data_IF_560850936725
#
_entry.id   IF_560850936725
#
_cell.length_a   1.000
_cell.length_b   1.000
_cell.length_c   1.000
_cell.angle_alpha   90.00
_cell.angle_beta   90.00
_cell.angle_gamma   90.00
#
_symmetry.space_group_name_H-M   'P 1'
#
loop_
_entity.id
_entity.type
_entity.pdbx_description
1 polymer ?
#
# COMPACT_ATOMS: atom_id res chain seq x y z
N UNK A 1 18.74 -1.37 -6.96
CA UNK A 1 18.09 -0.99 -5.86
C UNK A 1 18.57 -2.49 -5.40
N UNK A 2 18.34 -2.63 -4.14
CA UNK A 2 18.19 -4.00 -2.98
C UNK A 2 17.19 -4.28 -2.12
N UNK A 3 16.29 -5.23 -2.24
CA UNK A 3 15.70 -5.61 -1.14
C UNK A 3 16.10 -6.41 -0.18
N UNK A 4 15.67 -5.66 1.32
CA UNK A 4 16.04 -6.42 2.32
C UNK A 4 15.21 -6.58 2.96
N UNK A 5 14.69 -8.40 3.32
CA UNK A 5 13.46 -8.63 3.98
C UNK A 5 13.85 -9.25 5.22
N UNK A 6 12.78 -9.49 5.92
CA UNK A 6 13.31 -10.16 7.67
C UNK A 6 14.08 -9.45 8.74
N UNK A 7 14.11 -7.74 8.24
CA UNK A 7 14.97 -7.53 9.54
C UNK A 7 14.20 -7.26 10.57
N UNK A 8 14.12 -7.64 11.21
CA UNK A 8 13.40 -7.70 12.88
C UNK A 8 14.40 -6.61 14.40
N UNK A 9 13.19 -5.93 14.43
CA UNK A 9 13.75 -5.18 15.41
C UNK A 9 12.51 -4.89 17.14
N UNK A 10 13.15 -4.80 17.93
CA UNK A 10 11.88 -4.50 18.94
C UNK A 10 11.23 -3.32 18.61
N UNK A 11 9.92 -3.58 19.18
CA UNK A 11 8.74 -2.13 19.09
C UNK A 11 9.79 -1.11 19.66
N UNK A 12 10.22 -0.86 20.67
CA UNK A 12 11.08 0.20 21.22
C UNK A 12 12.30 0.94 20.28
N UNK A 13 12.46 0.13 19.46
CA UNK A 13 13.96 0.62 18.47
C UNK A 13 13.48 2.07 18.10
N UNK A 14 14.60 2.66 17.49
CA UNK A 14 14.95 4.04 17.10
C UNK A 14 15.09 3.89 15.44
N UNK A 15 15.71 5.09 14.86
CA UNK A 15 15.91 4.54 13.12
C UNK A 15 17.08 4.47 12.92
N UNK A 16 17.92 5.02 14.15
CA UNK A 16 19.82 4.37 14.37
C UNK A 16 19.84 3.05 14.26
N UNK A 17 18.89 2.62 15.02
CA UNK A 17 18.91 0.76 14.91
C UNK A 17 18.63 0.18 13.81
N UNK A 18 17.29 0.61 13.17
CA UNK A 18 16.83 0.09 11.57
C UNK A 18 17.95 0.30 10.44
N UNK A 19 19.28 1.65 10.58
CA UNK A 19 20.19 1.62 9.64
C UNK A 19 21.02 1.42 10.15
N UNK A 20 21.28 0.54 11.13
CA UNK A 20 22.39 -0.30 11.51
C UNK A 20 22.32 -1.70 11.24
N UNK A 21 20.69 -2.26 11.12
CA UNK A 21 20.51 -3.45 10.48
C UNK A 21 20.66 -3.64 9.58
N UNK A 22 20.53 -2.29 8.85
CA UNK A 22 20.84 -2.56 7.10
C UNK A 22 22.54 -2.36 6.58
N UNK A 23 23.01 -1.59 7.40
CA UNK A 23 24.42 -1.59 7.18
C UNK A 23 24.73 -2.93 7.14
N UNK A 24 24.67 -3.73 8.29
CA UNK A 24 25.13 -4.93 8.79
C UNK A 24 24.38 -5.90 7.90
N UNK A 25 23.51 -5.68 7.09
CA UNK A 25 22.54 -6.88 6.47
C UNK A 25 23.67 -6.84 5.09
N UNK A 26 23.61 -5.61 5.02
CA UNK A 26 24.39 -5.29 3.44
C UNK A 26 25.71 -5.34 3.51
N UNK A 27 26.49 -5.73 4.20
CA UNK A 27 27.71 -5.84 5.07
C UNK A 27 28.67 -4.21 4.85
N UNK A 28 27.86 -3.27 4.95
CA UNK A 28 28.52 -1.93 4.26
C UNK A 28 29.47 -1.40 5.68
N UNK A 29 30.29 -0.71 4.95
CA UNK A 29 31.01 0.19 5.93
C UNK A 29 30.39 1.44 6.74
N UNK A 30 31.02 1.80 7.80
CA UNK A 30 30.11 2.97 8.42
C UNK A 30 29.94 4.17 7.91
N UNK A 31 30.70 4.28 7.05
CA UNK A 31 30.22 5.76 6.36
C UNK A 31 29.98 5.67 5.09
N UNK A 32 29.48 4.66 4.48
CA UNK A 32 29.04 4.36 3.25
C UNK A 32 27.88 4.88 3.10
N UNK A 33 27.62 5.69 2.20
CA UNK A 33 26.09 6.51 2.10
C UNK A 33 25.05 5.49 1.46
N UNK A 34 24.02 5.63 1.94
CA UNK A 34 22.77 4.78 1.53
C UNK A 34 21.66 5.74 1.62
N UNK A 35 20.64 5.45 0.67
CA UNK A 35 19.34 5.48 1.34
C UNK A 35 18.57 4.88 1.06
N UNK A 36 17.36 4.45 1.99
CA UNK A 36 16.36 3.65 1.94
C UNK A 36 14.98 4.06 1.97
N UNK A 37 13.91 3.23 1.81
CA UNK A 37 12.65 3.04 1.39
C UNK A 37 12.00 2.00 2.30
N UNK A 38 10.96 2.32 3.31
CA UNK A 38 10.50 1.26 3.65
C UNK A 38 9.31 0.81 2.86
N UNK A 39 9.36 -0.32 2.52
CA UNK A 39 8.36 -1.36 1.52
C UNK A 39 7.56 -1.61 2.56
N UNK A 40 7.79 -2.23 3.61
CA UNK A 40 6.90 -3.62 4.63
C UNK A 40 6.73 -3.19 6.23
N UNK A 41 6.36 -3.18 6.77
CA UNK A 41 6.62 -2.87 8.47
C UNK A 41 5.10 -3.87 8.83
N UNK A 42 5.46 -4.90 9.64
CA UNK A 42 4.72 -5.76 10.46
C UNK A 42 4.60 -6.04 11.61
N UNK A 43 4.08 -6.27 12.43
CA UNK A 43 4.28 -7.25 14.03
C UNK A 43 4.14 -8.47 13.76
N UNK A 44 5.70 -8.78 14.43
CA UNK A 44 5.34 -10.40 14.93
C UNK A 44 5.17 -10.82 16.86
N UNK A 45 4.18 -10.79 16.48
CA UNK A 45 3.43 -10.91 18.27
C UNK A 45 3.52 -12.23 18.34
N UNK A 46 4.13 -13.16 17.70
CA UNK A 46 4.10 -14.72 17.80
C UNK A 46 4.83 -15.44 19.35
N UNK A 47 5.76 -14.35 20.62
CA UNK A 47 6.21 -14.72 21.24
C UNK A 47 6.28 -13.60 22.27
N UNK A 48 4.95 -13.69 22.90
CA UNK A 48 4.40 -12.49 23.67
C UNK A 48 5.54 -12.57 25.05
N UNK A 49 5.87 -11.66 25.88
CA UNK A 49 5.89 -10.02 25.74
C UNK A 49 6.61 -9.81 24.58
N UNK A 50 7.32 -10.31 24.43
CA UNK A 50 8.59 -9.95 23.38
C UNK A 50 7.54 -9.70 21.35
N UNK A 51 7.68 -8.38 21.40
CA UNK A 51 6.95 -7.32 20.22
C UNK A 51 7.82 -6.92 19.26
N UNK A 52 7.81 -7.48 18.03
CA UNK A 52 8.70 -7.27 17.50
C UNK A 52 7.99 -6.25 16.03
N UNK A 53 9.13 -5.38 15.62
CA UNK A 53 8.76 -5.14 13.95
C UNK A 53 9.40 -5.74 13.01
N UNK A 54 8.51 -6.15 11.95
CA UNK A 54 9.43 -6.89 11.23
C UNK A 54 9.18 -5.75 9.64
N UNK A 55 10.37 -5.45 9.28
CA UNK A 55 10.94 -4.62 7.74
C UNK A 55 11.05 -5.36 7.08
N UNK A 56 10.71 -5.20 5.46
CA UNK A 56 11.25 -5.00 4.19
C UNK A 56 11.63 -3.56 3.55
N UNK A 57 12.95 -3.68 3.76
CA UNK A 57 13.07 -2.05 2.90
C UNK A 57 13.89 -2.28 1.31
N UNK A 58 13.84 -1.44 0.77
CA UNK A 58 14.58 -1.40 -0.66
C UNK A 58 15.56 -0.05 -0.14
N UNK A 59 16.77 -0.63 -1.04
CA UNK A 59 18.08 0.09 -0.59
C UNK A 59 18.32 0.19 -1.76
N UNK A 60 18.99 2.12 -1.90
CA UNK A 60 19.94 2.20 -2.77
C UNK A 60 21.52 2.76 -2.43
N UNK A 61 22.36 2.13 -3.47
CA UNK A 61 23.92 2.15 -2.99
C UNK A 61 24.35 2.41 -4.40
N UNK A 62 25.51 3.31 -4.34
CA UNK A 62 26.40 3.57 -4.95
C UNK A 62 26.94 2.45 -6.45
N UNK A 63 26.95 1.16 -5.52
CA UNK A 63 27.59 -0.26 -6.13
C UNK A 63 26.39 -1.40 -5.89
N UNK A 64 25.52 -1.44 -6.24
CA UNK A 64 24.58 -2.43 -5.66
C UNK A 64 25.22 -4.19 -6.34
N UNK A 65 25.41 -4.45 -7.44
CA UNK A 65 26.34 -5.61 -7.82
C UNK A 65 27.21 -5.65 -7.07
N UNK A 66 28.00 -4.89 -7.05
CA UNK A 66 29.19 -5.16 -6.10
C UNK A 66 28.82 -5.79 -4.62
N UNK A 67 28.15 -5.00 -4.16
CA UNK A 67 27.37 -5.70 -2.44
C UNK A 67 26.61 -7.10 -2.86
N UNK A 68 25.67 -7.25 -3.82
CA UNK A 68 25.03 -8.19 -3.72
C UNK A 68 26.15 -9.59 -4.12
N UNK A 69 26.85 -9.18 -4.55
CA UNK A 69 28.17 -10.47 -4.64
C UNK A 69 28.81 -11.14 -3.40
N UNK A 70 28.78 -9.90 -2.20
CA UNK A 70 29.89 -9.85 -1.27
C UNK A 70 28.44 -10.84 -0.10
N UNK A 71 27.32 -10.42 -0.42
CA UNK A 71 26.14 -10.84 0.86
C UNK A 71 25.58 -12.31 0.29
N UNK A 72 25.57 -13.36 1.16
CA UNK A 72 25.56 -14.57 1.01
C UNK A 72 23.87 -14.37 2.05
N UNK A 73 22.74 -13.73 2.01
CA UNK A 73 21.79 -13.99 2.37
C UNK A 73 20.83 -14.41 1.54
N UNK A 74 19.91 -15.17 1.88
CA UNK A 74 18.23 -15.31 1.17
C UNK A 74 17.13 -14.11 1.30
N UNK A 75 17.55 -13.73 2.52
CA UNK A 75 16.67 -12.19 2.17
C UNK A 75 17.09 -10.99 1.57
N UNK A 76 18.20 -10.99 0.96
CA UNK A 76 18.98 -10.07 0.23
C UNK A 76 18.52 -10.11 -1.08
N UNK A 77 17.96 -9.26 -2.10
CA UNK A 77 17.94 -10.04 -3.25
C UNK A 77 17.90 -8.47 -4.17
N UNK A 78 18.36 -8.60 -5.79
CA UNK A 78 18.24 -7.47 -6.70
C UNK A 78 16.80 -7.54 -6.72
N UNK A 79 16.24 -5.78 -7.19
CA UNK A 79 14.84 -5.82 -7.52
C UNK A 79 15.33 -4.71 -8.52
N UNK A 80 14.14 -4.52 -9.54
CA UNK A 80 13.93 -3.38 -10.52
C UNK A 80 12.29 -2.58 -10.17
N UNK A 81 12.59 -2.14 -9.63
CA UNK A 81 10.95 -1.32 -9.40
C UNK A 81 10.34 -0.94 -10.73
N UNK A 82 9.85 -1.35 -11.15
CA UNK A 82 8.74 -1.19 -12.02
C UNK A 82 7.62 -0.05 -11.87
N UNK A 83 8.03 1.42 -12.24
CA UNK A 83 6.66 2.21 -11.91
C UNK A 83 5.44 2.52 -13.16
N UNK A 84 4.81 1.85 -12.36
CA UNK A 84 3.93 2.47 -13.26
C UNK A 84 3.71 3.73 -13.85
N UNK A 85 3.09 3.58 -15.15
CA UNK A 85 3.60 4.80 -16.43
C UNK A 85 2.43 5.01 -16.84
N UNK A 86 1.50 6.02 -16.68
CA UNK A 86 0.20 6.41 -17.30
C UNK A 86 0.56 6.62 -18.85
N UNK A 87 -0.10 5.87 -20.08
CA UNK A 87 0.09 6.58 -21.14
C UNK A 87 -0.07 8.27 -21.10
N UNK A 88 0.67 8.85 -22.17
CA UNK A 88 0.76 10.40 -21.86
C UNK A 88 -0.62 10.29 -23.00
N UNK A 89 -1.32 11.09 -22.14
CA UNK A 89 -2.60 11.57 -23.47
C UNK A 89 -2.13 13.10 -24.06
N UNK A 90 -2.22 13.14 -25.12
CA UNK A 90 -2.22 14.00 -26.05
C UNK A 90 -3.78 14.87 -26.57
N UNK A 91 -4.41 16.11 -25.71
CA UNK A 91 -5.29 16.44 -25.75
C UNK A 91 -6.52 15.46 -25.21
N UNK A 92 -7.06 15.80 -23.75
CA UNK A 92 -8.19 15.23 -23.11
C UNK A 92 -9.37 15.82 -23.72
N UNK A 93 -10.11 16.52 -24.81
CA UNK A 93 -11.26 16.75 -25.08
C UNK A 93 -12.68 16.13 -24.68
N UNK A 94 -12.23 14.98 -24.29
CA UNK A 94 -13.91 14.11 -23.99
C UNK A 94 -13.76 13.97 -22.45
N UNK A 95 -14.86 13.74 -21.93
CA UNK A 95 -15.52 14.04 -20.59
C UNK A 95 -15.68 12.67 -20.47
N UNK A 96 -14.98 11.70 -19.61
CA UNK A 96 -14.80 10.61 -19.26
C UNK A 96 -16.30 10.29 -18.10
N UNK A 97 -17.02 8.83 -18.13
CA UNK A 97 -17.85 8.99 -17.27
C UNK A 97 -17.46 7.32 -16.64
N UNK A 98 -17.52 7.18 -15.66
CA UNK A 98 -16.95 6.31 -14.58
C UNK A 98 -18.27 5.73 -14.06
N UNK A 99 -18.51 4.34 -14.25
CA UNK A 99 -19.81 4.13 -13.51
C UNK A 99 -19.29 3.09 -12.31
N UNK A 100 -19.59 3.56 -10.93
CA UNK A 100 -19.50 2.75 -10.13
C UNK A 100 -18.48 3.24 -9.37
N UNK A 101 -18.54 3.74 -7.44
CA UNK A 101 -17.77 4.89 -7.10
C UNK A 101 -16.95 4.05 -6.34
N UNK A 102 -17.16 2.44 -6.41
CA UNK A 102 -16.16 1.70 -5.86
C UNK A 102 -14.16 1.33 -6.08
N UNK A 103 -13.65 0.62 -5.53
CA UNK A 103 -12.17 0.71 -5.36
C UNK A 103 -11.76 0.92 -6.81
N UNK A 104 -12.41 0.21 -7.86
CA UNK A 104 -12.10 0.02 -9.46
C UNK A 104 -12.20 1.51 -10.14
N UNK A 105 -13.46 2.31 -9.48
CA UNK A 105 -13.62 3.57 -9.65
C UNK A 105 -13.54 4.36 -9.83
N UNK A 106 -12.86 4.99 -8.48
CA UNK A 106 -12.33 5.21 -7.78
C UNK A 106 -10.60 6.19 -8.44
N UNK A 107 -10.13 4.66 -8.17
CA UNK A 107 -8.58 4.28 -8.54
C UNK A 107 -8.75 4.78 -9.93
N UNK A 108 -9.58 4.66 -11.39
CA UNK A 108 -9.45 4.69 -12.43
C UNK A 108 -9.58 6.81 -12.88
N UNK A 109 -10.69 6.87 -11.82
CA UNK A 109 -10.90 8.61 -11.88
C UNK A 109 -9.98 9.21 -11.44
N UNK A 110 -8.91 8.69 -9.99
CA UNK A 110 -7.73 8.90 -10.02
C UNK A 110 -6.54 8.94 -11.12
N UNK A 111 -6.36 7.81 -11.49
CA UNK A 111 -5.60 7.90 -13.34
C UNK A 111 -5.87 9.12 -13.66
N UNK A 112 -7.05 9.09 -14.75
CA UNK A 112 -7.42 9.97 -15.10
C UNK A 112 -7.63 11.72 -14.86
N UNK A 113 -7.88 11.60 -13.73
CA UNK A 113 -6.96 13.20 -13.12
C UNK A 113 -5.46 13.42 -12.97
N UNK A 114 -5.14 12.37 -13.16
CA UNK A 114 -3.48 12.76 -12.87
C UNK A 114 -2.85 12.98 -14.60
N UNK A 115 -3.76 12.52 -15.89
CA UNK A 115 -3.43 13.06 -16.73
C UNK A 115 -4.35 13.91 -17.63
N UNK A 116 -5.07 14.97 -16.71
CA UNK A 116 -5.44 16.25 -17.06
C UNK A 116 -7.10 16.31 -17.55
N UNK A 117 -7.53 14.53 -17.47
CA UNK A 117 -8.99 14.42 -17.61
C UNK A 117 -9.90 14.82 -15.81
N UNK A 118 -11.26 15.77 -16.78
CA UNK A 118 -12.06 15.91 -15.31
C UNK A 118 -13.12 14.61 -15.58
N UNK A 119 -12.89 13.54 -15.26
CA UNK A 119 -13.97 11.68 -15.34
C UNK A 119 -15.04 13.04 -14.41
N UNK A 120 -16.44 12.31 -14.33
CA UNK A 120 -17.98 12.21 -13.91
C UNK A 120 -17.91 10.65 -13.37
N UNK A 121 -18.21 10.58 -11.63
CA UNK A 121 -17.89 9.19 -11.83
C UNK A 121 -19.79 9.27 -10.62
N UNK A 122 -20.35 7.90 -11.31
CA UNK A 122 -21.85 8.05 -11.21
C UNK A 122 -21.39 6.47 -10.15
N UNK A 123 -22.53 6.80 -9.08
CA UNK A 123 -22.85 5.69 -8.35
C UNK A 123 -24.33 5.60 -7.65
N UNK A 124 -24.72 4.29 -8.04
CA UNK A 124 -25.94 4.05 -7.66
C UNK A 124 -26.59 3.71 -6.22
N UNK A 125 -25.43 3.48 -5.59
CA UNK A 125 -25.87 3.69 -4.07
C UNK A 125 -25.83 5.02 -3.64
N UNK A 126 -26.19 4.77 -2.06
CA UNK A 126 -25.99 6.04 -1.46
C UNK A 126 -24.94 6.74 -0.79
N UNK A 127 -24.40 7.69 -0.17
CA UNK A 127 -23.46 8.20 0.36
C UNK A 127 -23.35 7.72 1.68
N UNK A 128 -21.92 7.77 1.71
CA UNK A 128 -21.05 6.72 3.16
C UNK A 128 -21.96 7.01 4.23
N UNK A 129 -22.51 8.20 4.42
CA UNK A 129 -23.30 8.81 6.07
C UNK A 129 -25.12 7.83 6.05
N UNK A 130 -25.99 8.27 4.93
CA UNK A 130 -26.97 7.21 4.55
C UNK A 130 -26.92 5.43 4.55
N UNK A 131 -25.52 5.19 3.71
CA UNK A 131 -24.92 4.10 3.44
C UNK A 131 -25.18 3.72 4.89
N UNK A 132 -24.14 4.27 5.54
CA UNK A 132 -24.08 3.88 7.12
C UNK A 132 -25.30 3.45 7.88
N UNK A 133 -26.42 4.27 8.35
CA UNK A 133 -27.41 3.98 8.74
C UNK A 133 -28.34 2.67 7.87
N UNK A 134 -28.22 2.41 6.63
CA UNK A 134 -28.82 1.09 5.97
C UNK A 134 -28.16 -0.31 6.08
N UNK A 135 -27.28 -0.44 6.54
CA UNK A 135 -26.14 -1.35 6.80
C UNK A 135 -26.29 -1.63 8.41
N UNK A 136 -26.52 -0.01 9.48
CA UNK A 136 -26.52 -0.87 10.32
C UNK A 136 -28.31 -1.23 11.12
N UNK A 137 -29.12 -1.09 10.17
CA UNK A 137 -30.94 -1.42 10.10
C UNK A 137 -30.82 -2.56 9.57
N UNK A 138 -29.92 -3.03 8.47
CA UNK A 138 -29.68 -4.36 8.21
C UNK A 138 -29.10 -5.32 8.87
N UNK A 139 -28.54 -5.00 10.24
CA UNK A 139 -27.60 -5.72 10.76
C UNK A 139 -28.56 -5.89 11.96
N UNK A 140 -29.54 -5.21 12.16
CA UNK A 140 -30.89 -4.81 12.96
C UNK A 140 -31.98 -5.64 13.23
N UNK A 141 -32.33 -5.77 11.70
CA UNK A 141 -33.44 -6.10 11.28
C UNK A 141 -33.61 -7.22 10.13
N UNK A 142 -32.52 -7.53 9.62
CA UNK A 142 -32.15 -8.52 8.69
C UNK A 142 -32.89 -8.23 7.52
N UNK A 143 -33.33 -6.87 7.41
CA UNK A 143 -33.90 -6.45 5.85
C UNK A 143 -32.73 -5.85 5.10
N UNK A 144 -32.46 -6.16 3.80
CA UNK A 144 -31.77 -5.90 2.90
C UNK A 144 -32.26 -4.88 1.84
N UNK A 145 -31.43 -4.14 1.64
CA UNK A 145 -31.76 -2.54 0.51
C UNK A 145 -30.47 -3.27 -0.52
N UNK A 146 -31.21 -3.91 -1.82
CA UNK A 146 -30.32 -4.44 -2.68
C UNK A 146 -29.31 -3.02 -3.26
N UNK A 147 -29.64 -1.82 -3.49
CA UNK A 147 -29.39 -1.03 -3.78
C UNK A 147 -28.19 -0.18 -2.49
N UNK A 148 -28.41 -0.41 -1.45
CA UNK A 148 -27.17 -0.23 -0.60
C UNK A 148 -27.37 -0.77 0.51
N UNK A 149 -25.67 -1.42 0.95
CA UNK A 149 -25.64 -1.59 1.69
C UNK A 149 -24.37 -2.59 2.25
N UNK A 150 -23.71 -3.12 2.76
CA UNK A 150 -22.25 -3.58 2.75
C UNK A 150 -21.39 -3.69 1.80
N UNK A 151 -22.08 -3.80 0.57
CA UNK A 151 -21.26 -4.40 -0.76
C UNK A 151 -21.41 -3.01 -2.06
N UNK A 152 -22.66 -2.30 -1.63
CA UNK A 152 -23.07 -1.43 -2.63
C UNK A 152 -23.28 -0.06 -2.07
N UNK A 153 -22.54 1.20 -2.68
CA UNK A 153 -22.71 2.46 -2.92
C UNK A 153 -21.24 3.10 -2.19
N UNK A 154 -21.54 4.01 -2.34
CA UNK A 154 -20.07 4.81 -2.16
C UNK A 154 -18.90 3.96 -1.39
N UNK A 155 -18.01 3.88 -1.79
CA UNK A 155 -16.44 3.50 -1.36
C UNK A 155 -16.78 1.93 -1.67
N UNK A 156 -17.85 1.58 -2.18
CA UNK A 156 -17.60 -0.17 -2.35
C UNK A 156 -17.77 -0.76 -1.05
N UNK A 157 -17.22 -2.28 -1.26
CA UNK A 157 -17.33 -2.88 -0.13
C UNK A 157 -16.18 -2.50 1.05
N UNK A 158 -15.35 -1.85 0.78
CA UNK A 158 -14.32 -1.69 1.28
C UNK A 158 -14.15 -0.24 2.27
N UNK A 159 -15.78 0.25 2.45
CA UNK A 159 -16.21 1.73 3.18
C UNK A 159 -16.26 0.76 4.56
N UNK A 160 -16.77 0.33 4.59
CA UNK A 160 -17.04 -0.81 6.25
C UNK A 160 -15.94 -1.58 6.60
N UNK A 161 -14.40 -1.74 6.06
CA UNK A 161 -13.26 -2.40 6.63
C UNK A 161 -12.32 -1.93 7.48
N UNK A 162 -11.27 -2.44 7.70
CA UNK A 162 -10.24 -2.04 8.39
C UNK A 162 -9.00 -1.97 7.08
N UNK A 163 -9.53 -1.97 5.49
CA UNK A 163 -8.73 -2.52 4.30
C UNK A 163 -8.30 -3.82 4.13
N UNK A 164 -9.23 -4.46 4.69
CA UNK A 164 -9.57 -6.43 4.32
C UNK A 164 -10.81 -6.41 4.87
N UNK A 165 -11.08 -7.13 2.93
CA UNK A 165 -12.84 -7.89 3.70
C UNK A 165 -12.04 -9.54 3.96
N UNK A 166 -12.54 -9.58 5.18
CA UNK A 166 -12.91 -10.71 5.98
C UNK A 166 -13.76 -11.84 5.34
#
# INVERSE_FOLDING_TARGET
>A
MIRINQIKLPVTHDTVQLEQKIKKALKLKADTPFQYQIVKKSIDARKKPDLFYVYSVDVETSDDQKILKKVNNNNVMSIKVKKYVLPEVINPSRTPVIAGAGPAGLFCAYALMSEGFHPIVTERGKKVEERTADVQKFWETGVLDTASNVQFGEGGAGTFSDGKLN
#
